data_IF_046456706340
#
_entry.id   IF_046456706340
#
_cell.length_a   1.000
_cell.length_b   1.000
_cell.length_c   1.000
_cell.angle_alpha   90.00
_cell.angle_beta   90.00
_cell.angle_gamma   90.00
#
_symmetry.space_group_name_H-M   'P 1'
#
loop_
_entity.id
_entity.type
_entity.pdbx_description
1 polymer ?
#
# COMPACT_ATOMS: atom_id res chain seq x y z
N UNK A 1 -3.86 2.37 12.48
CA UNK A 1 -3.28 3.57 11.05
C UNK A 1 -1.87 2.12 10.41
N UNK A 2 -1.82 2.91 9.49
CA UNK A 2 -0.75 2.18 8.36
C UNK A 2 0.58 2.06 9.11
N UNK A 3 1.85 1.52 9.39
CA UNK A 3 2.94 1.85 9.69
C UNK A 3 3.99 1.46 9.06
N UNK A 4 5.24 2.15 8.46
CA UNK A 4 6.50 1.47 7.50
C UNK A 4 7.22 -0.02 8.31
N UNK A 5 7.16 -0.89 7.72
CA UNK A 5 7.69 -2.37 7.90
C UNK A 5 9.09 -1.97 8.01
N UNK A 6 9.64 -2.86 8.54
CA UNK A 6 11.17 -3.09 8.90
C UNK A 6 11.74 -2.74 7.45
N UNK A 7 11.61 -3.82 6.23
CA UNK A 7 12.08 -3.71 5.24
C UNK A 7 12.12 -2.28 4.50
N UNK A 8 10.71 -1.87 4.28
CA UNK A 8 10.67 -0.34 4.75
C UNK A 8 11.16 0.49 4.85
N UNK A 9 11.30 0.65 6.11
CA UNK A 9 12.22 1.49 7.16
C UNK A 9 13.68 1.28 6.25
N UNK A 10 14.27 0.34 6.32
CA UNK A 10 15.30 0.37 5.35
C UNK A 10 15.32 0.81 4.12
N UNK A 11 14.51 0.42 3.55
CA UNK A 11 14.64 0.96 2.03
C UNK A 11 14.51 2.50 1.93
N UNK A 12 13.52 3.11 2.35
CA UNK A 12 13.69 4.42 2.63
C UNK A 12 15.19 5.02 2.73
N UNK A 13 15.64 4.66 3.79
CA UNK A 13 16.73 5.00 4.45
C UNK A 13 18.16 4.87 3.53
N UNK A 14 18.19 3.97 2.44
CA UNK A 14 18.91 3.71 1.89
C UNK A 14 18.80 4.56 0.60
N UNK A 15 17.65 5.11 -0.02
CA UNK A 15 17.35 5.86 -1.12
C UNK A 15 17.57 7.52 -0.02
N UNK A 16 17.09 7.71 1.13
CA UNK A 16 17.48 8.99 1.36
C UNK A 16 18.91 9.26 1.40
N UNK A 17 19.79 8.59 1.43
CA UNK A 17 21.36 8.02 1.77
C UNK A 17 21.86 8.29 0.44
N UNK A 18 20.89 8.04 -0.84
CA UNK A 18 21.51 7.67 -2.19
C UNK A 18 22.40 6.45 -1.96
N UNK A 19 21.97 5.64 -1.79
CA UNK A 19 22.21 4.24 -1.88
C UNK A 19 21.61 3.56 -2.69
N UNK A 20 20.22 4.05 -3.01
CA UNK A 20 19.26 3.49 -3.81
C UNK A 20 18.88 4.52 -4.26
N UNK A 21 18.02 4.80 -6.05
CA UNK A 21 17.61 5.92 -6.55
C UNK A 21 16.16 5.80 -6.00
N UNK A 22 15.75 7.37 -5.86
CA UNK A 22 14.17 7.26 -5.84
C UNK A 22 13.31 6.61 -6.66
N UNK A 23 12.02 6.85 -6.75
CA UNK A 23 11.68 6.08 -7.31
C UNK A 23 9.66 6.32 -6.89
N UNK A 24 8.79 5.75 -7.71
CA UNK A 24 7.33 5.82 -7.08
C UNK A 24 7.20 4.49 -6.63
N UNK A 25 6.02 4.02 -5.66
CA UNK A 25 5.21 3.20 -4.84
C UNK A 25 4.29 2.57 -5.69
N UNK A 26 4.20 1.29 -5.46
CA UNK A 26 3.16 0.44 -5.93
C UNK A 26 2.23 0.30 -5.04
N UNK A 27 0.61 0.54 -5.22
CA UNK A 27 -0.71 0.27 -4.59
C UNK A 27 -1.17 -1.07 -5.00
N UNK A 28 -1.34 -2.03 -4.19
CA UNK A 28 -1.81 -3.39 -4.49
C UNK A 28 -3.06 -3.15 -3.39
N UNK A 29 -3.62 -4.59 -3.83
CA UNK A 29 -5.03 -4.86 -3.06
C UNK A 29 -4.60 -6.64 -2.58
N UNK A 30 -4.87 -7.19 -1.85
CA UNK A 30 -4.75 -8.19 -1.18
C UNK A 30 -6.16 -9.11 -0.64
N UNK A 31 -6.24 -10.72 -0.89
CA UNK A 31 -6.90 -11.59 -0.38
C UNK A 31 -7.18 -12.58 0.42
N UNK A 32 -5.55 -12.21 0.75
CA UNK A 32 -6.02 -13.65 2.63
C UNK A 32 -5.94 -12.32 3.82
N UNK A 33 -6.73 -12.87 4.77
CA UNK A 33 -6.66 -12.08 5.79
C UNK A 33 -6.36 -12.55 6.78
N UNK A 34 -4.73 -12.02 6.30
CA UNK A 34 -3.60 -11.27 7.10
C UNK A 34 -3.81 -9.82 7.97
N UNK A 35 -3.85 -10.10 9.24
CA UNK A 35 -3.70 -8.39 9.90
C UNK A 35 -1.76 -8.27 9.48
N UNK A 36 -1.70 -7.17 8.66
CA UNK A 36 -0.34 -6.91 8.36
C UNK A 36 0.38 -6.50 10.10
N UNK A 37 1.79 -6.85 9.87
CA UNK A 37 2.81 -6.84 10.80
C UNK A 37 4.01 -6.29 10.51
N UNK A 38 4.81 -5.85 11.33
CA UNK A 38 6.36 -5.02 10.82
C UNK A 38 7.07 -5.94 10.01
N UNK A 39 6.95 -7.29 10.20
CA UNK A 39 7.80 -8.03 10.09
C UNK A 39 7.46 -8.81 8.30
N UNK A 40 6.43 -8.31 7.98
CA UNK A 40 6.08 -8.51 6.43
C UNK A 40 6.67 -8.14 5.25
N UNK A 41 6.62 -8.71 4.27
CA UNK A 41 7.71 -9.14 3.25
C UNK A 41 6.26 -8.60 1.80
N UNK A 42 6.38 -8.73 1.01
CA UNK A 42 5.56 -8.63 -0.04
C UNK A 42 5.39 -10.26 -0.40
N UNK A 43 6.24 -11.23 0.06
CA UNK A 43 5.78 -12.57 -0.41
C UNK A 43 4.35 -12.90 1.00
N UNK A 44 4.27 -12.30 2.00
CA UNK A 44 3.33 -13.00 2.68
C UNK A 44 1.99 -12.46 2.26
N UNK A 45 1.52 -11.59 1.03
CA UNK A 45 0.23 -11.32 0.64
C UNK A 45 -0.18 -12.19 -0.60
N UNK A 46 -1.53 -12.54 -0.46
CA UNK A 46 -1.69 -13.13 -1.60
C UNK A 46 -2.99 -12.00 -2.46
N UNK A 47 -1.99 -11.15 -3.61
CA UNK A 47 -2.47 -10.24 -4.85
C UNK A 47 -3.66 -10.45 -5.46
N UNK A 48 -5.03 -9.36 -5.02
CA UNK A 48 -6.13 -9.28 -5.88
C UNK A 48 -5.53 -9.85 -7.30
N UNK A 49 -6.45 -11.23 -8.13
CA UNK A 49 -6.38 -11.03 -9.66
C UNK A 49 -7.84 -11.01 -10.04
N UNK A 50 -7.35 -10.95 -11.51
CA UNK A 50 -8.87 -11.06 -12.59
C UNK A 50 -9.87 -9.79 -12.09
N UNK A 51 -11.28 -9.59 -12.37
CA UNK A 51 -11.88 -8.06 -12.39
C UNK A 51 -11.63 -7.09 -13.44
N UNK A 52 -10.34 -7.48 -14.09
CA UNK A 52 -9.91 -6.19 -14.84
C UNK A 52 -8.96 -5.62 -14.11
N UNK A 53 -8.70 -6.09 -12.92
CA UNK A 53 -7.46 -5.43 -11.83
C UNK A 53 -5.94 -5.24 -11.81
N UNK A 54 -5.72 -4.00 -12.03
CA UNK A 54 -3.86 -4.14 -11.82
C UNK A 54 -4.04 -2.60 -11.03
N UNK A 55 -1.98 -3.58 -10.45
CA UNK A 55 -1.97 -2.76 -9.19
C UNK A 55 -1.98 -0.69 -9.71
N UNK A 56 -1.63 0.05 -8.81
CA UNK A 56 -1.85 1.34 -9.14
C UNK A 56 -0.30 1.85 -8.68
N UNK A 57 0.49 2.62 -9.86
CA UNK A 57 2.10 3.27 -9.78
C UNK A 57 1.30 4.54 -9.00
N UNK A 58 2.11 4.84 -8.10
CA UNK A 58 1.75 6.63 -7.32
C UNK A 58 2.93 7.40 -7.89
N UNK A 59 2.51 8.38 -8.44
CA UNK A 59 4.17 9.38 -8.33
C UNK A 59 4.42 9.73 -7.10
N UNK A 60 6.10 9.64 -6.90
CA UNK A 60 6.83 10.46 -5.55
C UNK A 60 6.35 11.59 -5.49
N UNK A 61 5.75 12.69 -6.56
CA UNK A 61 5.43 13.95 -6.48
C UNK A 61 3.67 13.79 -6.09
N UNK A 62 2.86 12.70 -6.30
CA UNK A 62 2.11 12.77 -5.27
C UNK A 62 1.69 12.75 -3.51
N UNK A 63 3.00 12.41 -3.40
CA UNK A 63 3.22 12.29 -2.01
C UNK A 63 3.06 13.49 -1.26
N UNK A 64 2.30 13.80 -0.04
CA UNK A 64 3.24 14.87 0.73
C UNK A 64 3.28 14.91 2.62
N UNK A 65 4.30 15.13 2.50
CA UNK A 65 5.08 14.84 3.67
C UNK A 65 5.03 16.10 4.85
N UNK A 66 4.16 15.64 6.21
CA UNK A 66 4.14 16.69 6.97
C UNK A 66 4.66 15.77 8.17
N UNK A 67 4.76 17.04 9.30
CA UNK A 67 5.28 16.27 10.84
C UNK A 67 3.87 16.67 11.44
N UNK A 68 3.57 15.91 12.22
CA UNK A 68 2.38 16.43 13.23
C UNK A 68 2.58 16.04 14.75
N UNK A 69 2.95 17.08 15.53
CA UNK A 69 3.90 17.06 16.75
C UNK A 69 4.83 15.82 16.90
N UNK A 70 4.87 14.65 17.07
CA UNK A 70 6.02 13.42 17.10
C UNK A 70 6.01 12.87 16.14
N UNK A 71 4.94 12.90 15.13
CA UNK A 71 4.54 11.93 13.76
C UNK A 71 5.02 12.32 12.64
N UNK A 72 6.02 11.97 11.83
CA UNK A 72 5.91 12.09 10.53
C UNK A 72 4.55 11.33 9.67
N UNK A 73 4.00 11.93 9.18
CA UNK A 73 2.50 11.42 8.12
C UNK A 73 3.50 11.83 6.59
N UNK A 74 2.95 10.65 5.99
CA UNK A 74 2.73 11.15 4.21
C UNK A 74 1.69 10.98 4.32
N UNK A 75 0.94 11.21 3.27
CA UNK A 75 -0.63 11.42 2.58
C UNK A 75 -0.46 11.45 0.90
N UNK A 76 -1.44 11.00 0.43
CA UNK A 76 -1.37 11.63 -0.83
C UNK A 76 -2.40 11.47 -1.37
N UNK A 77 -3.07 11.92 -2.65
CA UNK A 77 -4.53 11.88 -3.06
C UNK A 77 -4.92 10.34 -2.84
N UNK A 78 -6.39 10.37 -2.95
CA UNK A 78 -7.28 9.16 -3.12
C UNK A 78 -7.09 8.24 -4.43
N UNK A 79 -6.99 7.00 -4.26
CA UNK A 79 -6.24 6.39 -5.33
C UNK A 79 -7.86 5.16 -5.52
N UNK A 80 -8.10 4.97 -6.68
CA UNK A 80 -9.42 4.57 -7.32
C UNK A 80 -8.76 2.93 -7.61
N UNK A 81 -8.71 1.98 -7.40
CA UNK A 81 -8.39 0.86 -8.21
C UNK A 81 -10.52 0.63 -8.60
N UNK A 82 -10.45 0.48 -10.38
CA UNK A 82 -11.47 0.31 -11.00
C UNK A 82 -11.71 -1.41 -11.25
N UNK A 83 -12.68 -1.94 -11.58
CA UNK A 83 -13.06 -3.23 -11.74
C UNK A 83 -14.15 -3.46 -12.81
N UNK A 84 -13.81 -4.14 -14.02
CA UNK A 84 -14.28 -5.11 -15.09
C UNK A 84 -15.55 -6.38 -15.07
N UNK A 85 -14.88 -7.04 -14.09
CA UNK A 85 -15.65 -8.08 -13.29
C UNK A 85 -15.68 -8.27 -11.99
N UNK A 86 -16.43 -9.01 -11.30
CA UNK A 86 -16.45 -9.23 -10.00
C UNK A 86 -15.32 -10.19 -9.50
N UNK A 87 -14.95 -9.09 -7.95
CA UNK A 87 -13.63 -9.87 -7.12
C UNK A 87 -14.49 -10.58 -6.10
N UNK A 88 -13.88 -11.87 -6.01
CA UNK A 88 -14.81 -12.97 -4.69
C UNK A 88 -14.62 -11.90 -3.17
N UNK A 89 -13.11 -11.25 -2.83
CA UNK A 89 -12.39 -11.08 -2.02
C UNK A 89 -11.38 -10.15 -1.84
N UNK A 90 -11.28 -8.94 -1.12
CA UNK A 90 -10.67 -7.85 -0.87
C UNK A 90 -10.84 -7.87 0.44
N UNK A 91 -9.62 -8.29 1.21
CA UNK A 91 -8.89 -7.41 2.50
C UNK A 91 -8.32 -6.55 3.32
N UNK A 92 -8.02 -5.69 1.85
CA UNK A 92 -6.95 -4.37 2.11
C UNK A 92 -5.90 -4.15 1.00
N UNK A 93 -4.97 -3.59 1.62
CA UNK A 93 -3.82 -2.83 0.81
C UNK A 93 -2.56 -3.50 1.49
N UNK A 94 -1.53 -3.70 0.26
CA UNK A 94 0.00 -3.19 0.35
C UNK A 94 0.42 -2.52 -0.34
N UNK A 95 1.50 -1.63 -0.34
CA UNK A 95 2.41 -0.47 -1.44
C UNK A 95 3.65 -1.30 -1.26
N UNK A 96 4.32 -1.27 -2.24
CA UNK A 96 5.47 -2.26 -2.47
C UNK A 96 6.81 -0.69 -3.41
N UNK A 97 7.71 -0.88 -3.57
CA UNK A 97 8.35 0.18 -3.88
C UNK A 97 8.29 -0.21 -5.60
N UNK A 98 8.66 0.55 -6.59
CA UNK A 98 8.41 0.30 -8.01
C UNK A 98 8.83 -0.93 -9.03
N UNK A 99 9.72 -1.59 -8.52
CA UNK A 99 10.36 -3.46 -9.25
C UNK A 99 8.95 -4.02 -8.08
N UNK A 100 8.45 -4.12 -7.12
CA UNK A 100 7.42 -4.76 -6.64
C UNK A 100 8.38 -5.84 -5.28
N UNK A 101 9.84 -5.58 -5.00
CA UNK A 101 10.39 -6.17 -4.76
C UNK A 101 10.61 -6.07 -2.67
N UNK A 102 10.11 -4.80 -2.72
CA UNK A 102 10.40 -4.47 -1.62
C UNK A 102 8.96 -3.52 -0.82
N UNK A 103 8.40 -4.54 0.34
CA UNK A 103 6.89 -4.30 1.24
C UNK A 103 7.57 -2.36 1.92
N UNK A 104 6.74 -1.58 1.41
CA UNK A 104 6.49 -0.05 2.39
C UNK A 104 6.00 -0.46 3.62
N UNK A 105 4.39 -0.49 3.61
CA UNK A 105 3.34 -0.52 4.00
C UNK A 105 2.26 -1.35 4.04
N UNK A 106 1.75 -1.85 4.75
CA UNK A 106 0.06 -2.81 4.62
C UNK A 106 -0.59 -2.43 5.39
N UNK A 107 -1.99 -2.54 5.15
CA UNK A 107 -3.12 -2.24 6.19
C UNK A 107 -4.35 -3.11 5.77
N UNK A 108 -4.91 -3.83 6.37
CA UNK A 108 -6.28 -4.59 6.40
C UNK A 108 -7.49 -3.28 6.67
N UNK A 109 -8.59 -3.74 5.06
CA UNK A 109 -9.53 -2.36 5.83
C UNK A 109 -10.43 -2.49 7.15
N UNK A 110 -10.98 -1.67 7.42
CA UNK A 110 -11.78 -2.03 8.77
C UNK A 110 -13.41 -3.22 8.38
N UNK A 111 -13.40 -2.80 7.03
CA UNK A 111 -15.03 -3.36 6.50
C UNK A 111 -14.56 -4.34 6.02
N UNK A 112 -12.98 -5.65 6.13
CA UNK A 112 -12.54 -6.48 5.39
C UNK A 112 -13.61 -7.61 6.00
N UNK A 113 -13.65 -8.46 5.40
CA UNK A 113 -13.46 -9.01 4.10
C UNK A 113 -14.54 -8.08 2.95
N UNK A 114 -14.27 -7.31 2.17
CA UNK A 114 -15.24 -6.88 0.65
C UNK A 114 -15.56 -8.05 0.27
N UNK A 115 -16.91 -8.38 0.18
CA UNK A 115 -17.32 -9.44 -0.75
C UNK A 115 -17.85 -9.47 -1.66
N UNK A 116 -17.40 -9.98 -2.54
CA UNK A 116 -18.29 -10.06 -4.34
C UNK A 116 -18.07 -8.32 -4.87
N UNK A 117 -17.04 -7.90 -4.50
CA UNK A 117 -16.99 -6.68 -5.05
C UNK A 117 -17.58 -6.68 -6.95
N UNK A 118 -18.33 -6.30 -7.46
CA UNK A 118 -18.90 -5.91 -8.42
C UNK A 118 -18.48 -5.21 -9.39
N UNK A 119 -18.61 -4.44 -10.74
CA UNK A 119 -18.00 -3.74 -11.56
C UNK A 119 -17.99 -2.32 -10.82
N UNK A 120 -17.04 -1.45 -10.63
CA UNK A 120 -17.32 -0.10 -9.92
C UNK A 120 -15.74 0.27 -9.50
N UNK A 121 -15.65 1.03 -8.92
CA UNK A 121 -14.53 2.05 -8.18
C UNK A 121 -14.26 1.59 -6.77
N UNK A 122 -13.40 0.97 -6.20
CA UNK A 122 -13.04 1.04 -5.36
C UNK A 122 -11.91 1.84 -4.65
N UNK A 123 -12.19 3.21 -3.57
CA UNK A 123 -11.17 4.01 -3.27
C UNK A 123 -10.59 3.40 -2.24
N UNK A 124 -9.06 4.22 -2.23
CA UNK A 124 -8.55 4.02 -1.25
C UNK A 124 -7.98 4.92 -0.58
N UNK A 125 -7.61 5.72 0.34
CA UNK A 125 -6.98 6.64 1.05
C UNK A 125 -5.97 6.00 1.61
N UNK A 126 -4.67 6.58 1.61
CA UNK A 126 -3.64 6.28 2.16
C UNK A 126 -2.93 7.38 2.90
N UNK A 127 -2.88 6.67 3.97
CA UNK A 127 -1.65 7.80 5.14
C UNK A 127 -0.84 6.78 5.72
N UNK A 128 0.12 7.09 6.00
CA UNK A 128 1.42 6.23 6.56
C UNK A 128 2.39 7.20 7.37
N UNK A 129 2.40 6.62 8.28
CA UNK A 129 3.15 7.15 9.65
C UNK A 129 4.48 6.41 10.00
N UNK A 130 5.47 7.42 10.54
CA UNK A 130 6.88 6.76 11.05
C UNK A 130 6.76 7.44 12.43
N UNK A 131 6.96 6.59 13.50
CA UNK A 131 7.02 6.57 14.93
C UNK A 131 5.88 7.13 15.59
N UNK A 132 5.69 6.35 16.88
CA UNK A 132 5.19 5.79 17.77
C UNK A 132 5.62 5.85 18.75
#
# INVERSE_FOLDING_TARGET
MAEIVYEGQQEILKRFLGIKSNGNLNLHLFTDDRTPELADTVSNFTEVSGGGYAEITIPSTDWNVSLDSTTVKMVCNEQSFTFTSQIPRINGYYLTTEDNLVLIDAKRFSDAPIENYNEGSLAVNLTITIGT
#
